data_IF_908130830229
#
_entry.id   IF_908130830229
#
_cell.length_a   1.000
_cell.length_b   1.000
_cell.length_c   1.000
_cell.angle_alpha   90.00
_cell.angle_beta   90.00
_cell.angle_gamma   90.00
#
_symmetry.space_group_name_H-M   'P 1'
#
loop_
_entity.id
_entity.type
_entity.pdbx_description
1 polymer ?
#
# COMPACT_ATOMS: atom_id res chain seq x y z
N UNK A 1 15.59 10.55 -2.11
CA UNK A 1 16.38 9.86 -1.43
C UNK A 1 16.16 9.16 -0.02
N UNK A 2 17.12 8.61 0.50
CA UNK A 2 16.90 8.08 2.22
C UNK A 2 17.95 8.27 2.84
N UNK A 3 17.99 9.43 3.75
CA UNK A 3 18.85 9.34 4.63
C UNK A 3 18.84 8.96 6.59
N UNK A 4 20.02 8.85 7.01
CA UNK A 4 19.60 8.62 8.58
C UNK A 4 20.35 9.26 9.58
N UNK A 5 19.35 10.12 10.23
CA UNK A 5 19.80 11.01 11.41
C UNK A 5 20.35 10.02 12.79
N UNK A 6 21.13 10.37 13.53
CA UNK A 6 21.60 9.68 14.91
C UNK A 6 20.45 9.91 15.86
N UNK A 7 19.38 10.96 15.47
CA UNK A 7 18.41 10.77 17.17
C UNK A 7 17.12 10.28 16.60
N UNK A 8 16.85 10.63 15.29
CA UNK A 8 15.28 9.95 14.22
C UNK A 8 15.30 9.14 13.75
N UNK A 9 16.33 8.06 13.42
CA UNK A 9 16.49 7.01 12.37
C UNK A 9 16.61 7.62 11.23
N UNK A 10 15.83 6.74 10.18
CA UNK A 10 15.66 7.25 8.39
C UNK A 10 14.72 7.73 8.11
N UNK A 11 15.20 8.49 7.47
CA UNK A 11 13.75 9.90 6.83
C UNK A 11 13.95 9.96 5.43
N UNK A 12 13.12 10.81 4.78
CA UNK A 12 12.80 11.35 3.68
C UNK A 12 12.88 12.55 3.41
N UNK A 13 13.64 13.50 2.61
CA UNK A 13 13.64 14.59 1.65
C UNK A 13 15.02 15.00 2.73
N UNK A 14 15.20 16.71 2.29
CA UNK A 14 16.42 17.29 2.92
C UNK A 14 16.93 17.70 4.54
N UNK A 15 16.10 17.70 5.23
CA UNK A 15 16.36 17.60 6.37
C UNK A 15 15.53 16.83 7.86
N UNK A 16 15.96 16.38 8.84
CA UNK A 16 15.13 15.76 9.88
C UNK A 16 14.49 16.62 10.30
N UNK A 17 13.37 16.66 11.11
CA UNK A 17 12.59 17.26 12.09
C UNK A 17 13.77 17.86 13.33
N UNK A 18 14.67 17.65 13.15
CA UNK A 18 15.58 17.95 14.27
C UNK A 18 16.74 19.34 13.52
N UNK A 19 16.44 19.12 12.25
CA UNK A 19 17.07 19.97 11.42
C UNK A 19 18.11 19.61 10.97
N UNK A 20 18.52 18.54 11.25
CA UNK A 20 20.02 17.67 10.73
C UNK A 20 19.52 17.24 8.94
N UNK A 21 20.61 17.77 8.53
CA UNK A 21 20.84 17.23 7.21
C UNK A 21 21.00 15.62 7.31
N UNK A 22 21.59 14.77 8.11
CA UNK A 22 21.72 13.24 7.97
C UNK A 22 22.99 12.41 7.26
N UNK A 23 23.22 11.13 7.09
CA UNK A 23 24.08 10.93 6.59
C UNK A 23 23.30 10.42 5.34
N UNK A 24 23.31 10.28 4.14
CA UNK A 24 22.96 9.83 2.80
C UNK A 24 23.37 8.17 3.01
N UNK A 25 21.76 7.38 2.47
CA UNK A 25 21.86 6.12 2.70
C UNK A 25 21.65 5.18 1.17
N UNK A 26 20.56 5.92 0.81
CA UNK A 26 20.22 5.69 -0.47
C UNK A 26 20.23 7.23 -1.16
N UNK A 27 20.72 7.09 -2.44
CA UNK A 27 20.13 8.20 -3.67
C UNK A 27 18.76 7.72 -3.87
N UNK A 28 18.07 9.21 -4.76
CA UNK A 28 16.85 8.87 -5.36
C UNK A 28 16.57 7.30 -6.55
N UNK A 29 17.83 7.68 -7.02
CA UNK A 29 17.69 6.42 -8.88
C UNK A 29 17.77 5.08 -7.58
N UNK A 30 18.37 4.75 -6.92
CA UNK A 30 19.09 3.53 -5.91
C UNK A 30 17.54 2.94 -5.07
N UNK A 31 16.67 4.67 -4.57
CA UNK A 31 15.71 4.07 -3.72
C UNK A 31 14.86 3.59 -4.50
N UNK A 32 14.67 4.04 -5.74
CA UNK A 32 13.44 3.34 -6.80
C UNK A 32 14.19 1.95 -7.15
N UNK A 33 14.90 2.08 -7.41
CA UNK A 33 16.00 0.60 -7.87
C UNK A 33 15.29 -0.41 -7.57
N UNK A 34 15.85 -0.09 -5.92
CA UNK A 34 15.50 -1.21 -4.54
C UNK A 34 13.89 -1.49 -4.32
N UNK A 35 13.26 -0.24 -4.28
CA UNK A 35 12.14 -0.25 -4.34
C UNK A 35 11.36 -0.94 -5.22
N UNK A 36 11.63 -0.89 -6.24
CA UNK A 36 10.89 -2.07 -7.29
C UNK A 36 11.32 -3.46 -6.80
N UNK A 37 12.57 -3.58 -6.83
CA UNK A 37 12.95 -5.52 -6.59
C UNK A 37 12.31 -5.72 -5.24
N UNK A 38 12.44 -4.71 -4.11
CA UNK A 38 11.57 -5.13 -2.85
C UNK A 38 9.83 -5.35 -3.19
N UNK A 39 9.32 -4.36 -3.29
CA UNK A 39 8.08 -4.40 -4.06
C UNK A 39 7.63 -6.16 -4.63
N UNK A 40 8.79 -6.45 -5.64
CA UNK A 40 8.17 -7.19 -6.81
C UNK A 40 8.49 -8.55 -5.87
N UNK A 41 9.54 -8.71 -5.00
CA UNK A 41 9.67 -10.22 -4.13
C UNK A 41 8.56 -9.93 -2.91
N UNK A 42 8.41 -8.77 -2.77
CA UNK A 42 6.80 -8.97 -1.48
C UNK A 42 5.79 -9.29 -1.77
N UNK A 43 5.63 -8.98 -3.30
CA UNK A 43 3.80 -9.06 -3.50
C UNK A 43 3.93 -9.78 -4.93
N UNK A 44 4.70 -9.87 -5.60
CA UNK A 44 4.17 -10.88 -7.46
C UNK A 44 5.43 -11.97 -7.40
N UNK A 45 6.43 -11.99 -7.07
CA UNK A 45 6.99 -12.91 -7.26
C UNK A 45 8.16 -13.38 -6.34
N UNK A 46 8.15 -13.89 -5.23
CA UNK A 46 8.60 -14.27 -3.99
C UNK A 46 10.26 -15.35 -4.62
N UNK A 47 9.25 -16.71 -4.93
CA UNK A 47 9.59 -17.47 -5.47
C UNK A 47 10.98 -17.36 -6.95
N UNK A 48 10.42 -16.48 -7.75
CA UNK A 48 11.27 -16.30 -8.73
C UNK A 48 12.55 -15.62 -8.30
N UNK A 49 12.88 -15.02 -7.00
CA UNK A 49 14.09 -14.36 -6.13
C UNK A 49 14.53 -15.57 -5.19
N UNK A 50 13.77 -16.41 -4.98
CA UNK A 50 14.53 -17.58 -4.30
C UNK A 50 13.81 -17.13 -2.74
N UNK A 51 13.02 -16.47 -2.47
CA UNK A 51 12.83 -16.43 -1.30
C UNK A 51 10.98 -17.51 -0.61
N UNK A 52 11.36 -18.13 0.34
CA UNK A 52 9.93 -18.25 0.83
C UNK A 52 9.09 -17.82 1.60
N UNK A 53 8.62 -17.41 1.88
CA UNK A 53 7.11 -16.95 1.20
C UNK A 53 6.06 -17.04 2.72
N UNK A 54 5.51 -17.38 3.47
CA UNK A 54 4.72 -17.84 4.32
C UNK A 54 3.43 -17.15 3.52
N UNK A 55 2.02 -18.13 4.18
CA UNK A 55 0.30 -17.26 3.94
C UNK A 55 0.32 -16.08 4.08
N UNK A 56 1.03 -15.66 4.96
CA UNK A 56 0.84 -14.30 5.57
C UNK A 56 1.86 -13.15 4.69
N UNK A 57 2.35 -13.76 4.05
CA UNK A 57 3.72 -12.75 2.99
C UNK A 57 4.56 -12.37 3.80
N UNK A 58 4.96 -13.16 4.89
CA UNK A 58 6.38 -12.68 5.15
C UNK A 58 7.60 -13.63 4.83
N UNK A 59 8.63 -12.69 4.73
CA UNK A 59 9.57 -13.35 4.23
C UNK A 59 10.71 -13.28 4.98
N UNK A 60 12.06 -13.82 5.52
CA UNK A 60 13.19 -13.62 6.34
C UNK A 60 13.77 -12.58 5.99
N UNK A 61 14.12 -11.82 6.39
CA UNK A 61 14.72 -10.17 6.17
C UNK A 61 15.94 -10.45 5.68
N UNK A 62 16.75 -11.10 6.13
CA UNK A 62 18.20 -11.64 6.20
C UNK A 62 18.44 -12.19 4.47
N UNK A 63 17.42 -13.44 4.23
CA UNK A 63 17.54 -13.82 2.99
C UNK A 63 17.09 -12.85 1.89
N UNK A 64 16.12 -11.94 2.11
CA UNK A 64 15.86 -10.68 1.72
C UNK A 64 16.73 -9.59 0.65
N UNK A 65 17.84 -9.51 2.56
CA UNK A 65 19.13 -9.31 1.96
C UNK A 65 20.26 -9.87 1.25
N UNK A 66 20.35 -10.76 1.43
CA UNK A 66 21.34 -11.82 0.33
C UNK A 66 20.96 -11.53 -0.82
N UNK A 67 19.26 -11.77 -1.87
CA UNK A 67 18.71 -11.69 -2.84
C UNK A 67 18.64 -9.75 -3.28
N UNK A 68 19.22 -9.23 -2.44
CA UNK A 68 18.93 -7.71 -2.86
C UNK A 68 20.03 -7.68 -3.27
N UNK A 69 21.56 -8.04 -2.48
CA UNK A 69 22.49 -7.77 -2.48
C UNK A 69 23.26 -8.60 -4.40
N UNK A 70 22.28 -9.74 -4.12
CA UNK A 70 23.26 -10.68 -5.60
C UNK A 70 22.70 -10.05 -6.81
N UNK A 71 21.65 -9.04 -6.35
CA UNK A 71 20.72 -7.96 -7.74
C UNK A 71 21.81 -6.57 -7.91
N UNK A 72 22.15 -6.05 -7.06
CA UNK A 72 22.85 -4.77 -6.35
C UNK A 72 23.84 -5.05 -5.61
N UNK A 73 24.67 -5.46 -6.29
CA UNK A 73 26.11 -5.48 -5.43
C UNK A 73 26.22 -4.09 -3.90
N UNK A 74 25.62 -3.16 -4.07
CA UNK A 74 25.32 -1.67 -3.57
C UNK A 74 24.70 -1.73 -2.36
N UNK A 75 23.11 -2.89 -2.53
CA UNK A 75 22.43 -3.28 -2.05
C UNK A 75 22.87 -4.01 -0.39
N UNK A 76 22.34 -4.43 0.91
CA UNK A 76 22.07 -4.97 1.93
C UNK A 76 20.96 -4.27 2.67
N UNK A 77 21.28 -5.88 3.28
CA UNK A 77 19.70 -5.60 4.53
C UNK A 77 19.72 -4.02 5.13
N UNK A 78 20.25 -3.51 5.64
CA UNK A 78 20.37 -2.54 6.01
C UNK A 78 19.32 -1.37 5.24
N UNK A 79 20.07 -1.52 4.41
CA UNK A 79 18.97 -0.68 3.16
C UNK A 79 17.82 -0.78 3.28
N UNK A 80 17.52 -2.06 3.22
CA UNK A 80 15.83 -2.56 2.85
C UNK A 80 15.12 -2.17 4.19
N UNK A 81 15.64 -2.52 5.36
CA UNK A 81 15.42 -1.72 6.34
C UNK A 81 15.25 -0.25 6.32
N UNK A 82 16.03 0.35 6.07
CA UNK A 82 15.97 2.09 5.61
C UNK A 82 14.62 1.58 4.50
N UNK A 83 14.70 1.41 3.88
CA UNK A 83 13.81 1.76 2.11
C UNK A 83 12.17 1.43 3.00
N UNK A 84 12.32 0.44 4.16
CA UNK A 84 10.82 0.09 4.76
C UNK A 84 10.39 1.36 5.84
N UNK A 85 11.39 1.56 6.74
CA UNK A 85 10.99 2.45 8.26
C UNK A 85 11.23 3.98 7.12
N UNK A 86 11.64 4.47 6.22
CA UNK A 86 11.21 5.56 5.86
C UNK A 86 10.11 5.61 5.01
N UNK A 87 9.04 4.53 4.48
CA UNK A 87 8.18 4.64 3.08
C UNK A 87 6.94 5.32 3.87
N UNK A 88 6.89 6.56 3.56
CA UNK A 88 5.39 7.33 3.81
C UNK A 88 4.24 6.66 3.38
N UNK A 89 4.51 5.88 2.34
CA UNK A 89 2.94 4.91 2.57
C UNK A 89 2.95 3.96 3.25
N UNK A 90 3.50 3.38 4.08
CA UNK A 90 4.09 2.27 5.31
C UNK A 90 3.71 1.12 4.13
N UNK A 91 4.18 0.86 3.45
CA UNK A 91 4.16 -0.37 2.14
C UNK A 91 4.82 -1.31 2.93
N UNK A 92 5.36 -1.32 4.03
CA UNK A 92 6.16 -2.61 4.78
C UNK A 92 6.19 -2.98 6.06
N UNK A 93 6.18 -3.85 6.22
CA UNK A 93 6.08 -3.89 8.20
C UNK A 93 7.47 -4.87 8.16
N UNK A 94 8.00 -4.57 9.62
CA UNK A 94 9.28 -6.03 9.91
C UNK A 94 8.71 -6.12 11.28
N UNK A 95 9.22 -7.30 11.73
CA UNK A 95 8.78 -7.77 13.06
C UNK A 95 9.28 -9.49 12.89
N UNK A 96 10.09 -9.49 13.99
CA UNK A 96 10.84 -10.57 14.55
C UNK A 96 12.08 -11.27 13.43
N UNK A 97 12.70 -9.87 12.67
CA UNK A 97 13.72 -10.34 11.70
C UNK A 97 12.92 -10.93 10.10
N UNK A 98 11.74 -10.65 10.05
CA UNK A 98 10.80 -10.85 9.11
C UNK A 98 10.30 -9.54 8.33
N UNK A 99 10.27 -9.51 6.65
CA UNK A 99 8.96 -8.50 6.33
C UNK A 99 8.36 -8.91 5.49
N UNK A 100 7.46 -8.35 5.49
CA UNK A 100 6.21 -8.06 4.29
C UNK A 100 5.84 -6.81 3.85
N UNK A 101 5.16 -6.96 2.15
CA UNK A 101 4.46 -5.69 2.06
C UNK A 101 3.03 -6.15 3.16
N UNK A 102 2.68 -5.11 3.56
CA UNK A 102 1.18 -4.69 4.03
C UNK A 102 0.21 -4.96 3.25
N UNK A 103 -0.03 -4.67 1.80
CA UNK A 103 -1.12 -4.63 0.90
C UNK A 103 -0.43 -4.85 -0.71
N UNK A 104 -0.98 -4.69 -1.56
CA UNK A 104 -1.05 -5.15 -3.14
C UNK A 104 -0.37 -6.36 -3.26
N UNK A 105 -0.39 -7.35 -2.86
CA UNK A 105 -0.14 -8.80 -3.59
C UNK A 105 -0.75 -9.14 -5.02
N UNK A 106 -0.69 -9.47 -5.57
CA UNK A 106 -1.35 -10.53 -6.41
C UNK A 106 -1.06 -12.19 -6.92
N UNK A 107 -0.69 -12.34 -5.35
CA UNK A 107 -0.60 -13.58 -5.39
C UNK A 107 -1.51 -14.05 -4.16
N UNK A 108 -2.08 -15.46 -3.90
CA UNK A 108 -2.91 -15.74 -2.80
C UNK A 108 -2.43 -16.09 -1.44
N UNK A 109 -2.89 -15.00 -0.54
CA UNK A 109 -2.74 -14.72 0.65
C UNK A 109 -3.61 -13.99 1.37
N UNK A 110 -3.50 -14.85 2.81
CA UNK A 110 -4.09 -13.96 3.73
C UNK A 110 -3.32 -13.48 4.74
N UNK A 111 -3.73 -11.69 4.05
CA UNK A 111 -3.59 -11.11 5.34
C UNK A 111 -4.58 -11.26 6.85
N UNK A 112 -3.57 -10.16 8.06
CA UNK A 112 -4.05 -10.36 9.15
C UNK A 112 -4.58 -9.07 9.99
N UNK A 113 -4.65 -8.17 9.38
CA UNK A 113 -4.28 -7.06 9.53
C UNK A 113 -5.82 -6.33 10.46
N UNK A 114 -5.54 -5.43 11.76
CA UNK A 114 -6.82 -5.29 12.45
C UNK A 114 -8.50 -5.57 11.86
N UNK A 115 -9.54 -5.68 12.21
CA UNK A 115 -10.79 -5.31 11.88
C UNK A 115 -11.04 -3.55 11.18
N UNK A 116 -12.13 -3.12 10.25
CA UNK A 116 -11.77 -2.02 10.03
C UNK A 116 -13.26 -1.41 10.18
N UNK A 117 -13.37 -0.51 11.12
CA UNK A 117 -14.47 -0.43 11.68
C UNK A 117 -15.41 1.09 11.48
N UNK A 118 -14.56 1.37 10.49
CA UNK A 118 -15.20 2.96 9.38
C UNK A 118 -16.66 3.00 8.89
N UNK A 119 -17.62 3.86 8.75
CA UNK A 119 -18.86 3.43 8.17
C UNK A 119 -18.83 3.23 6.70
N UNK A 120 -17.64 4.14 6.61
CA UNK A 120 -17.68 4.53 5.02
C UNK A 120 -16.43 4.33 4.52
N UNK A 121 -16.20 3.82 3.47
CA UNK A 121 -15.25 3.84 2.47
C UNK A 121 -15.04 4.42 1.02
N UNK A 122 -13.60 4.70 0.70
CA UNK A 122 -13.98 5.32 -0.90
C UNK A 122 -13.19 4.30 -1.75
N UNK A 123 -13.09 4.22 -3.07
CA UNK A 123 -12.55 3.84 -4.40
C UNK A 123 -12.77 5.07 -5.52
N UNK A 124 -12.04 4.97 -6.28
CA UNK A 124 -11.56 6.21 -7.23
C UNK A 124 -11.07 5.23 -8.48
N UNK A 125 -12.30 5.98 -9.43
CA UNK A 125 -11.87 4.47 -10.70
C UNK A 125 -12.08 5.53 -11.94
N UNK A 126 -12.12 5.63 -12.95
CA UNK A 126 -12.54 5.96 -14.27
C UNK A 126 -14.37 5.84 -14.37
N UNK A 127 -14.71 6.95 -15.19
CA UNK A 127 -15.82 6.61 -15.66
C UNK A 127 -16.98 5.17 -15.96
N UNK A 128 -15.97 4.88 -16.99
CA UNK A 128 -16.10 3.45 -18.04
C UNK A 128 -16.21 2.55 -16.52
N UNK A 129 -14.83 2.52 -15.42
CA UNK A 129 -14.93 1.53 -14.42
C UNK A 129 -15.95 1.45 -13.37
N UNK A 130 -16.23 2.94 -13.22
CA UNK A 130 -17.43 3.09 -12.15
C UNK A 130 -18.55 2.67 -12.50
N UNK A 131 -19.42 2.85 -13.48
CA UNK A 131 -20.21 2.49 -14.33
C UNK A 131 -20.58 0.66 -14.11
N UNK A 132 -19.58 -0.25 -14.47
CA UNK A 132 -19.25 -1.31 -14.11
C UNK A 132 -18.90 -2.05 -12.79
N UNK A 133 -18.75 -1.48 -12.28
CA UNK A 133 -18.82 -1.72 -10.27
C UNK A 133 -19.78 -1.42 -9.78
N UNK A 134 -20.85 -0.45 -10.09
CA UNK A 134 -22.06 -0.33 -9.59
C UNK A 134 -23.31 -1.72 -10.23
N UNK A 135 -22.69 -1.80 -11.30
CA UNK A 135 -23.58 -3.34 -11.74
C UNK A 135 -23.59 -4.21 -10.82
N UNK A 136 -21.73 -4.89 -11.54
CA UNK A 136 -21.17 -5.91 -10.78
C UNK A 136 -20.82 -6.28 -9.12
N UNK A 137 -20.66 -4.89 -8.94
CA UNK A 137 -19.55 -5.15 -7.24
C UNK A 137 -18.73 -5.13 -7.56
N UNK A 138 -17.47 -4.34 -6.62
CA UNK A 138 -16.39 -3.81 -6.37
C UNK A 138 -15.48 -4.92 -6.17
N UNK A 139 -14.31 -5.82 -6.82
CA UNK A 139 -13.55 -6.98 -7.20
C UNK A 139 -12.41 -6.32 -7.35
N UNK A 140 -11.01 -6.87 -6.70
CA UNK A 140 -10.07 -6.52 -7.15
C UNK A 140 -9.30 -7.04 -8.61
N UNK A 141 -8.24 -6.06 -9.18
CA UNK A 141 -8.29 -6.85 -10.49
C UNK A 141 -7.48 -7.52 -10.61
N UNK A 142 -6.15 -7.29 -10.41
CA UNK A 142 -4.80 -7.70 -10.53
C UNK A 142 -4.37 -8.34 -8.88
N UNK A 143 -5.02 -7.70 -7.70
CA UNK A 143 -4.26 -7.61 -6.34
C UNK A 143 -4.99 -8.80 -5.72
N UNK A 144 -5.14 -9.10 -4.54
CA UNK A 144 -5.66 -10.14 -3.87
C UNK A 144 -6.95 -9.57 -3.23
N UNK A 145 -6.66 -8.28 -2.72
CA UNK A 145 -7.60 -7.47 -1.71
C UNK A 145 -8.24 -6.80 -2.86
N UNK A 146 -9.24 -6.03 -3.12
CA UNK A 146 -9.71 -4.60 -2.97
C UNK A 146 -8.95 -3.76 -2.09
N UNK A 147 -8.13 -2.43 -2.93
CA UNK A 147 -7.87 -1.26 -1.83
C UNK A 147 -8.94 -0.21 -1.82
N UNK A 148 -9.46 0.11 -0.50
CA UNK A 148 -9.99 1.66 -0.21
C UNK A 148 -9.50 2.53 0.24
N UNK A 149 -9.72 3.79 0.38
CA UNK A 149 -9.37 5.17 0.56
C UNK A 149 -10.06 4.80 2.31
N UNK A 150 -9.70 5.75 3.00
CA UNK A 150 -10.26 5.76 4.44
C UNK A 150 -11.15 7.55 3.81
N UNK A 151 -10.52 8.03 2.92
CA UNK A 151 -11.67 9.28 2.60
C UNK A 151 -11.86 9.39 1.20
N UNK A 152 -12.56 10.62 0.79
CA UNK A 152 -12.59 10.43 -0.77
C UNK A 152 -11.97 11.49 -1.20
N UNK A 153 -11.02 12.42 -0.41
CA UNK A 153 -9.73 12.65 -1.12
C UNK A 153 -8.86 12.06 -1.49
N UNK A 154 -8.58 11.46 -0.99
CA UNK A 154 -7.69 10.05 -1.23
C UNK A 154 -7.92 9.18 -2.35
N UNK A 155 -9.23 8.88 -2.23
CA UNK A 155 -9.50 8.04 -3.68
C UNK A 155 -9.40 8.68 -4.94
N UNK A 156 -9.91 10.24 -4.58
CA UNK A 156 -9.90 10.99 -6.00
C UNK A 156 -8.46 11.01 -6.48
N UNK A 157 -7.57 11.06 -5.54
CA UNK A 157 -6.22 11.28 -5.69
C UNK A 157 -5.28 10.44 -6.45
N UNK A 158 -5.43 9.21 -5.74
CA UNK A 158 -5.13 8.00 -6.01
C UNK A 158 -5.75 7.48 -7.79
N UNK A 159 -6.96 8.03 -8.28
CA UNK A 159 -7.26 7.69 -9.48
C UNK A 159 -6.90 8.74 -10.41
N UNK A 160 -6.91 9.85 -10.00
CA UNK A 160 -5.96 11.35 -10.80
C UNK A 160 -4.78 11.07 -11.27
N UNK A 161 -4.24 10.02 -10.55
CA UNK A 161 -2.65 9.02 -11.63
C UNK A 161 -3.30 8.25 -12.68
N UNK A 162 -3.95 8.13 -13.11
CA UNK A 162 -4.65 6.70 -13.74
C UNK A 162 -5.65 7.75 -14.46
N UNK A 163 -6.37 8.81 -14.42
CA UNK A 163 -7.10 9.38 -15.17
C UNK A 163 -7.54 10.97 -14.83
N UNK A 164 -7.96 11.47 -15.96
CA UNK A 164 -8.00 13.22 -16.01
C UNK A 164 -9.35 13.23 -15.26
N UNK A 165 -10.41 12.34 -15.28
CA UNK A 165 -11.32 12.83 -15.02
C UNK A 165 -12.45 11.34 -13.94
N UNK A 166 -12.04 11.37 -12.61
CA UNK A 166 -12.04 10.29 -11.46
C UNK A 166 -13.70 10.51 -10.90
N UNK A 167 -13.98 9.27 -10.97
CA UNK A 167 -15.59 8.91 -9.94
C UNK A 167 -14.96 8.44 -8.88
N UNK A 168 -15.69 8.92 -7.43
CA UNK A 168 -15.16 8.36 -6.19
C UNK A 168 -16.54 7.35 -5.79
N UNK A 169 -16.27 6.57 -5.91
CA UNK A 169 -17.36 5.13 -5.27
C UNK A 169 -16.94 5.45 -3.61
N UNK A 170 -18.36 5.51 -3.04
CA UNK A 170 -18.35 5.14 -1.39
C UNK A 170 -19.12 3.88 -1.40
N UNK A 171 -18.57 3.73 -0.01
CA UNK A 171 -18.96 1.83 -0.12
C UNK A 171 -19.57 1.84 1.80
N UNK A 172 -20.87 1.62 1.59
CA UNK A 172 -21.22 1.15 2.94
C UNK A 172 -20.80 0.58 3.74
N UNK A 173 -19.37 0.66 4.30
CA UNK A 173 -19.26 -0.28 4.76
C UNK A 173 -19.70 -1.37 5.92
N UNK A 174 -20.29 -0.16 6.81
CA UNK A 174 -21.10 -0.91 8.01
C UNK A 174 -21.90 -2.23 7.35
N UNK A 175 -23.16 -1.48 6.70
CA UNK A 175 -23.90 -2.72 6.37
C UNK A 175 -23.32 -3.84 5.30
N UNK A 176 -22.39 -3.66 4.57
CA UNK A 176 -21.13 -4.74 4.28
C UNK A 176 -20.87 -5.95 5.49
N UNK A 177 -20.21 -5.12 5.86
CA UNK A 177 -19.19 -6.08 7.14
C UNK A 177 -20.32 -7.03 8.40
N UNK A 178 -21.45 -6.47 7.92
CA UNK A 178 -22.95 -7.05 8.68
C UNK A 178 -23.56 -8.74 7.57
N UNK A 179 -23.00 -8.20 6.54
CA UNK A 179 -23.49 -8.99 5.38
C UNK A 179 -22.28 -9.95 5.38
N UNK A 180 -21.49 -9.94 6.06
CA UNK A 180 -19.92 -10.95 5.96
C UNK A 180 -18.91 -10.44 5.30
N UNK A 181 -18.73 -9.17 4.33
CA UNK A 181 -17.62 -8.57 3.70
C UNK A 181 -16.89 -8.73 4.48
N UNK A 182 -15.45 -9.16 4.59
CA UNK A 182 -14.21 -8.94 5.66
C UNK A 182 -13.51 -7.51 5.39
N UNK A 183 -13.14 -6.89 5.96
CA UNK A 183 -12.75 -5.66 5.66
C UNK A 183 -11.19 -5.40 6.54
N UNK A 184 -9.99 -4.91 6.28
CA UNK A 184 -9.06 -5.27 7.26
C UNK A 184 -8.24 -3.41 7.28
N UNK A 185 -8.02 -2.94 8.45
CA UNK A 185 -7.18 -1.60 7.87
C UNK A 185 -5.82 -1.75 7.97
N UNK A 186 -5.02 -0.96 6.92
CA UNK A 186 -4.05 -1.92 6.54
C UNK A 186 -3.39 -0.68 7.80
N UNK A 187 -3.82 0.82 7.47
CA UNK A 187 -3.21 1.72 7.76
C UNK A 187 -4.20 3.23 7.90
N UNK A 188 -3.54 4.68 8.27
CA UNK A 188 -4.93 5.75 8.50
C UNK A 188 -5.60 5.80 7.01
N UNK A 189 -4.62 5.61 6.01
CA UNK A 189 -5.16 5.81 4.52
C UNK A 189 -5.69 4.47 3.77
N UNK A 190 -5.35 3.56 4.08
CA UNK A 190 -5.79 1.85 3.30
C UNK A 190 -6.71 1.28 4.31
N UNK A 191 -7.43 0.55 3.37
CA UNK A 191 -8.29 -0.67 3.99
C UNK A 191 -8.25 -1.53 2.92
N UNK A 192 -8.28 -2.95 2.95
CA UNK A 192 -8.17 -3.65 2.60
C UNK A 192 -9.70 -4.64 2.54
N UNK A 193 -10.47 -5.27 1.79
CA UNK A 193 -11.64 -5.78 1.41
C UNK A 193 -11.35 -7.06 0.14
N UNK A 194 -12.18 -7.94 1.10
CA UNK A 194 -12.58 -9.12 -0.37
C UNK A 194 -13.69 -8.35 -1.36
N UNK A 195 -14.15 -8.98 -2.12
CA UNK A 195 -15.04 -8.24 -2.74
C UNK A 195 -16.49 -7.59 -2.29
N UNK A 196 -16.40 -6.56 -2.83
CA UNK A 196 -18.00 -5.54 -2.07
C UNK A 196 -18.77 -5.55 -2.98
N UNK A 197 -20.27 -6.13 -2.74
CA UNK A 197 -21.60 -6.32 -3.43
C UNK A 197 -21.78 -4.69 -4.16
N UNK A 198 -22.43 -4.92 -5.04
CA UNK A 198 -22.86 -3.37 -5.77
C UNK A 198 -23.91 -2.62 -4.93
N UNK A 199 -24.60 -3.25 -4.19
CA UNK A 199 -26.09 -2.76 -3.47
C UNK A 199 -25.45 -2.01 -1.87
N UNK A 200 -23.99 -2.15 -1.91
CA UNK A 200 -23.16 -1.27 -1.48
C UNK A 200 -22.65 -0.03 -1.36
N UNK A 201 -22.39 0.29 -2.91
CA UNK A 201 -21.48 0.89 -3.68
C UNK A 201 -22.84 1.97 -4.36
N UNK A 202 -22.34 3.55 -3.71
CA UNK A 202 -23.02 4.36 -4.52
C UNK A 202 -22.07 5.26 -5.56
N UNK A 203 -22.06 6.26 -6.27
CA UNK A 203 -21.28 7.39 -6.60
C UNK A 203 -21.67 8.41 -5.68
N UNK A 204 -20.40 9.41 -4.87
CA UNK A 204 -20.36 10.43 -4.24
C UNK A 204 -20.02 11.40 -5.15
N UNK A 205 -21.39 12.12 -4.87
CA UNK A 205 -21.67 13.36 -5.65
C UNK A 205 -19.97 13.97 -5.91
N UNK A 206 -19.40 15.10 -6.66
CA UNK A 206 -18.33 15.88 -6.64
C UNK A 206 -18.32 17.22 -5.75
N UNK A 207 -19.50 17.85 -5.27
CA UNK A 207 -19.86 18.54 -4.29
C UNK A 207 -19.32 18.09 -2.61
N UNK A 208 -19.11 16.79 -2.73
CA UNK A 208 -19.70 15.99 -1.59
C UNK A 208 -17.32 15.54 -1.71
N UNK A 209 -17.30 15.38 -2.22
CA UNK A 209 -15.70 15.55 -2.33
C UNK A 209 -15.17 16.79 -1.71
N UNK A 210 -14.65 16.86 -0.63
CA UNK A 210 -13.81 17.68 0.01
C UNK A 210 -12.65 18.62 -1.10
N UNK A 211 -12.98 19.29 -1.67
CA UNK A 211 -11.50 20.05 -2.14
C UNK A 211 -10.31 20.30 -1.84
N UNK A 212 -9.34 19.59 -2.18
CA UNK A 212 -7.92 19.75 -1.14
C UNK A 212 -7.74 21.40 -1.62
N UNK A 213 -7.69 22.40 -0.66
CA UNK A 213 -7.69 24.24 -0.99
C UNK A 213 -5.95 23.89 -1.34
N UNK A 214 -5.64 24.44 -2.78
CA UNK A 214 -3.97 25.19 -3.19
C UNK A 214 -4.12 26.16 -1.88
#
# INVERSE_FOLDING_TARGET
>A
MIKRCPQHGFFRGEHCECGLAGQLILDEARTEQLGRLVAGGLRHFPLDLGLEMDSRGWVDLSKLGEVVQKRHRWANKEMVIALAQSDPKQRYEISNQRIRARYGHSMDIELDHPECHLPRLYYGASEEEADRILEIGLKSASQRYVHLSTTPNKAWDVAGYRTGNPKVIQVDAAPAREAGVKMMTVNDDIVISEMIPARFLCILASKDIPKTGK
#
